data_IF_492979515253
#
_entry.id   IF_492979515253
#
_cell.length_a   1.000
_cell.length_b   1.000
_cell.length_c   1.000
_cell.angle_alpha   90.00
_cell.angle_beta   90.00
_cell.angle_gamma   90.00
#
_symmetry.space_group_name_H-M   'P 1'
#
loop_
_entity.id
_entity.type
_entity.pdbx_description
1 polymer ?
#
# COMPACT_ATOMS: atom_id res chain seq x y z
N UNK A 1 9.78 1.91 10.48
CA UNK A 1 9.18 0.88 10.39
C UNK A 1 9.76 -0.60 11.67
N UNK A 2 11.59 -0.22 11.56
CA UNK A 2 12.34 -1.48 12.04
C UNK A 2 12.08 -1.09 13.54
N UNK A 3 12.42 0.05 13.68
CA UNK A 3 12.54 0.53 15.13
C UNK A 3 11.22 0.46 15.93
N UNK A 4 9.89 0.71 15.53
CA UNK A 4 8.46 0.01 16.18
C UNK A 4 8.78 -1.29 16.17
N UNK A 5 9.12 -2.31 15.20
CA UNK A 5 9.04 -3.35 15.36
C UNK A 5 9.60 -4.33 16.07
N UNK A 6 11.57 -3.21 16.63
CA UNK A 6 11.93 -3.31 17.72
C UNK A 6 11.41 -3.32 18.90
N UNK A 7 10.88 -2.10 19.26
CA UNK A 7 9.67 -1.81 20.61
C UNK A 7 9.48 -2.65 20.89
N UNK A 8 8.13 -2.92 19.99
CA UNK A 8 6.88 -4.13 20.60
C UNK A 8 7.23 -5.25 21.01
N UNK A 9 8.68 -5.86 19.69
CA UNK A 9 9.18 -6.81 20.26
C UNK A 9 9.03 -8.00 19.28
N UNK A 10 9.49 -9.13 19.10
CA UNK A 10 9.04 -10.43 17.84
C UNK A 10 7.64 -10.85 18.41
N UNK A 11 7.22 -10.56 19.08
CA UNK A 11 5.44 -11.15 19.10
C UNK A 11 4.80 -10.64 18.18
N UNK A 12 5.06 -9.17 17.54
CA UNK A 12 4.27 -8.44 17.05
C UNK A 12 3.87 -8.95 15.86
N UNK A 13 2.55 -8.22 15.34
CA UNK A 13 2.08 -8.80 14.01
C UNK A 13 1.64 -7.60 13.31
N UNK A 14 2.61 -7.81 12.25
CA UNK A 14 2.11 -6.28 11.33
C UNK A 14 0.67 -6.39 10.50
N UNK A 15 0.21 -5.35 10.48
CA UNK A 15 -0.46 -5.09 9.03
C UNK A 15 0.06 -3.82 8.01
N UNK A 16 -0.04 -4.06 6.66
CA UNK A 16 -0.08 -3.05 6.05
C UNK A 16 -0.93 -3.04 4.65
N UNK A 17 -1.35 -1.63 4.38
CA UNK A 17 -2.52 -1.93 3.61
C UNK A 17 -2.29 -0.24 2.85
N UNK A 18 -2.29 -0.47 1.09
CA UNK A 18 -2.31 0.15 0.03
C UNK A 18 -0.61 0.41 0.25
N UNK A 19 0.00 1.58 0.15
CA UNK A 19 1.37 2.04 -0.03
C UNK A 19 2.21 1.49 0.59
N UNK A 20 2.02 1.62 2.19
CA UNK A 20 2.94 1.01 3.34
C UNK A 20 3.52 -0.37 2.81
N UNK A 21 2.47 -1.64 2.24
CA UNK A 21 2.95 -2.78 1.97
C UNK A 21 4.60 -2.48 1.51
N UNK A 22 4.79 -2.28 0.72
CA UNK A 22 6.30 -1.57 0.07
C UNK A 22 7.26 -1.72 1.17
N UNK A 23 7.43 -0.63 1.91
CA UNK A 23 8.12 -0.08 2.99
C UNK A 23 7.95 -1.05 4.37
N UNK A 24 6.86 -1.70 4.22
CA UNK A 24 6.50 -2.73 5.82
C UNK A 24 7.97 -4.12 5.27
N UNK A 25 7.81 -4.17 3.85
CA UNK A 25 8.35 -5.85 3.06
C UNK A 25 9.53 -5.56 3.34
N UNK A 26 10.46 -4.18 2.95
CA UNK A 26 11.85 -3.80 3.09
C UNK A 26 12.20 -3.98 4.68
N UNK A 27 11.49 -3.02 5.23
CA UNK A 27 11.98 -3.28 7.07
C UNK A 27 12.36 -4.87 7.28
N UNK A 28 10.94 -5.70 7.45
CA UNK A 28 11.20 -6.87 7.86
C UNK A 28 12.23 -7.75 7.00
N UNK A 29 12.63 -7.54 5.49
CA UNK A 29 13.46 -8.08 5.05
C UNK A 29 15.39 -7.20 5.55
N UNK A 30 14.92 -6.31 5.72
CA UNK A 30 16.23 -5.90 6.96
C UNK A 30 16.72 -6.42 7.89
N UNK A 31 15.75 -6.23 8.59
CA UNK A 31 15.66 -7.33 10.19
C UNK A 31 16.06 -8.89 9.62
N UNK A 32 15.50 -9.16 8.77
CA UNK A 32 15.46 -11.02 8.59
C UNK A 32 17.20 -10.92 7.87
N UNK A 33 17.85 -10.15 7.01
CA UNK A 33 19.47 -9.92 6.57
C UNK A 33 19.93 -10.00 7.75
N UNK A 34 19.52 -9.05 9.10
CA UNK A 34 20.79 -8.63 9.61
C UNK A 34 20.35 -9.83 10.79
N UNK A 35 19.67 -10.80 10.54
CA UNK A 35 20.09 -12.11 11.69
C UNK A 35 18.75 -11.52 13.09
N UNK A 36 17.96 -10.34 12.90
CA UNK A 36 17.04 -10.14 13.91
C UNK A 36 16.35 -10.72 13.84
N UNK A 37 15.16 -10.62 15.23
CA UNK A 37 13.97 -11.15 15.32
C UNK A 37 12.44 -10.12 14.45
N UNK A 38 12.11 -11.21 13.68
CA UNK A 38 10.89 -10.55 12.44
C UNK A 38 9.51 -10.52 13.44
N UNK A 39 8.65 -10.27 12.74
CA UNK A 39 7.30 -10.09 13.27
C UNK A 39 6.95 -12.02 12.97
N UNK A 40 5.72 -12.02 14.14
CA UNK A 40 5.00 -13.35 14.03
C UNK A 40 4.32 -13.39 12.85
N UNK A 41 3.57 -12.41 12.32
CA UNK A 41 3.12 -12.57 11.27
C UNK A 41 3.10 -11.44 10.16
N UNK A 42 2.99 -11.16 8.97
CA UNK A 42 2.94 -10.08 8.44
C UNK A 42 1.75 -10.16 7.42
N UNK A 43 0.83 -9.25 7.12
CA UNK A 43 0.13 -9.39 6.40
C UNK A 43 0.06 -7.62 5.27
N UNK A 44 -0.13 -8.12 4.22
CA UNK A 44 -0.18 -7.30 2.99
C UNK A 44 -1.60 -7.46 2.16
N UNK A 45 -1.97 -5.72 2.60
CA UNK A 45 -3.42 -5.65 1.50
C UNK A 45 -3.49 -4.11 0.46
N UNK A 46 -3.62 -4.56 -0.44
CA UNK A 46 -3.82 -4.20 -1.60
C UNK A 46 -2.69 -2.77 -1.83
N UNK A 47 -1.63 -3.41 -2.12
CA UNK A 47 -0.86 -2.85 -2.20
C UNK A 47 0.30 -3.24 -3.40
N UNK A 48 1.25 -2.12 -4.32
CA UNK A 48 1.77 -2.22 -5.42
C UNK A 48 3.34 -2.85 -5.35
N UNK A 49 3.64 -3.90 -4.58
CA UNK A 49 4.88 -4.92 -4.24
C UNK A 49 4.96 -5.44 -6.01
N UNK A 50 4.30 -5.71 -6.40
CA UNK A 50 4.80 -5.27 -7.95
C UNK A 50 4.33 -4.71 -8.95
N UNK A 51 4.23 -3.77 -9.39
CA UNK A 51 3.87 -2.88 -9.81
C UNK A 51 3.25 -2.83 -11.54
N UNK A 52 4.53 -4.07 -11.86
CA UNK A 52 4.31 -3.98 -13.20
C UNK A 52 3.22 -5.31 -13.71
N UNK A 53 2.52 -5.99 -12.54
CA UNK A 53 1.64 -6.43 -12.83
C UNK A 53 -0.07 -5.52 -13.00
N UNK A 54 -0.67 -6.19 -14.17
CA UNK A 54 -1.95 -5.57 -14.28
C UNK A 54 -1.41 -3.89 -13.97
N UNK A 55 -1.60 -3.10 -14.58
CA UNK A 55 -1.00 -1.51 -14.49
C UNK A 55 -2.13 -1.07 -14.13
N UNK A 56 -2.46 -0.22 -13.17
CA UNK A 56 -3.86 0.86 -13.38
C UNK A 56 -3.70 2.26 -13.62
N UNK A 57 -4.48 2.80 -13.64
CA UNK A 57 -3.80 4.31 -13.85
C UNK A 57 -3.28 5.27 -13.23
N UNK A 58 -3.24 4.76 -12.32
CA UNK A 58 -1.82 4.93 -11.06
C UNK A 58 -0.17 4.36 -11.68
N UNK A 59 -0.31 3.45 -12.19
CA UNK A 59 0.99 3.01 -12.58
C UNK A 59 1.41 3.52 -13.83
N UNK A 60 0.25 4.11 -14.56
CA UNK A 60 0.51 5.01 -15.86
C UNK A 60 1.22 6.35 -15.79
N UNK A 61 0.58 6.83 -14.79
CA UNK A 61 0.75 8.14 -14.88
C UNK A 61 2.14 8.24 -14.33
N UNK A 62 2.55 6.99 -13.17
CA UNK A 62 3.81 6.98 -12.78
C UNK A 62 5.20 6.86 -14.15
N UNK A 63 4.55 5.91 -14.62
CA UNK A 63 5.42 5.67 -16.09
C UNK A 63 5.72 6.42 -16.86
N UNK A 64 4.39 7.62 -17.11
CA UNK A 64 4.47 8.16 -18.88
C UNK A 64 5.24 9.68 -18.10
N UNK A 65 5.96 9.84 -16.61
CA UNK A 65 6.50 10.91 -16.35
C UNK A 65 7.85 11.10 -15.95
N UNK A 66 8.58 11.57 -15.96
CA UNK A 66 9.95 11.69 -15.38
C UNK A 66 10.05 12.12 -13.65
N UNK A 67 11.16 11.76 -12.85
CA UNK A 67 10.80 12.29 -11.88
C UNK A 67 10.73 14.42 -11.67
N UNK A 68 11.69 14.92 -12.52
CA UNK A 68 11.61 16.05 -12.51
C UNK A 68 10.42 16.44 -12.81
N UNK A 69 9.89 15.59 -13.53
CA UNK A 69 8.25 16.04 -14.05
C UNK A 69 7.31 16.37 -12.30
N UNK A 70 7.57 15.34 -11.77
CA UNK A 70 6.56 15.81 -10.71
C UNK A 70 7.27 16.64 -9.75
N UNK A 71 8.74 16.40 -9.41
CA UNK A 71 9.32 17.98 -8.90
C UNK A 71 8.86 19.03 -9.39
N UNK A 72 8.32 19.27 -10.31
CA UNK A 72 8.04 20.97 -10.75
C UNK A 72 6.53 20.96 -10.58
N UNK A 73 5.73 19.74 -10.97
CA UNK A 73 4.27 20.13 -11.19
C UNK A 73 3.77 19.67 -10.11
N UNK A 74 3.92 18.79 -9.13
CA UNK A 74 3.63 18.51 -7.58
C UNK A 74 3.79 18.41 -6.44
N UNK A 75 5.18 19.59 -6.82
CA UNK A 75 5.94 19.58 -5.38
C UNK A 75 5.79 21.17 -4.51
N UNK A 76 5.53 21.29 -3.30
CA UNK A 76 5.71 22.69 -3.05
C UNK A 76 6.09 23.17 -1.91
N UNK A 77 6.15 24.54 -1.47
CA UNK A 77 6.32 24.67 -0.29
C UNK A 77 5.50 25.04 1.09
N UNK A 78 5.47 24.24 1.88
CA UNK A 78 4.47 25.09 2.91
C UNK A 78 4.57 26.41 3.37
N UNK A 79 2.90 27.15 3.21
CA UNK A 79 3.45 28.49 3.54
C UNK A 79 3.94 29.07 5.13
N UNK A 80 4.46 30.30 4.93
CA UNK A 80 4.83 30.52 6.17
C UNK A 80 4.23 31.21 7.40
N UNK A 81 3.00 30.92 7.37
CA UNK A 81 1.85 30.71 8.33
C UNK A 81 1.86 29.86 8.65
N UNK A 82 2.20 28.46 8.23
CA UNK A 82 1.75 27.19 8.74
C UNK A 82 3.24 26.75 9.58
N UNK A 83 3.04 25.50 10.31
CA UNK A 83 4.17 24.90 10.89
C UNK A 83 4.96 24.22 9.58
N UNK A 84 5.63 24.03 9.88
CA UNK A 84 6.85 23.53 8.62
C UNK A 84 7.10 24.11 7.71
N UNK A 85 7.06 25.46 7.43
CA UNK A 85 7.31 26.35 6.54
C UNK A 85 8.40 26.62 5.66
N UNK A 86 8.73 26.40 4.22
CA UNK A 86 9.74 26.37 3.62
C UNK A 86 9.64 25.14 3.40
N UNK A 87 9.59 24.04 3.81
CA UNK A 87 9.61 22.59 3.58
C UNK A 87 8.74 22.03 2.27
N UNK A 88 9.40 21.11 1.42
CA UNK A 88 8.94 20.71 0.76
C UNK A 88 8.47 19.32 0.36
N UNK A 89 6.90 19.80 0.30
CA UNK A 89 5.77 18.51 0.41
C UNK A 89 5.01 18.40 -1.31
N UNK A 90 4.50 17.17 -0.80
CA UNK A 90 3.29 16.99 -1.74
C UNK A 90 2.04 17.63 -1.34
N UNK A 91 1.76 18.26 -1.57
CA UNK A 91 0.35 18.73 -0.70
C UNK A 91 -0.96 17.87 -1.05
N UNK A 92 -1.85 17.65 0.24
CA UNK A 92 -3.19 17.02 0.58
C UNK A 92 -3.88 17.57 -0.46
N UNK A 93 -4.24 18.53 -0.66
CA UNK A 93 -5.13 18.81 -1.54
C UNK A 93 -4.77 18.77 -3.01
N UNK A 94 -3.51 18.32 -3.66
CA UNK A 94 -3.21 17.95 -4.73
C UNK A 94 -3.08 16.79 -5.59
N UNK A 95 -3.16 15.95 -4.05
CA UNK A 95 -3.02 14.80 -4.00
C UNK A 95 -4.58 14.18 -4.30
N UNK A 96 -5.42 14.59 -3.78
CA UNK A 96 -6.61 14.31 -3.84
C UNK A 96 -7.31 14.67 -5.24
N UNK A 97 -6.67 16.05 -5.64
CA UNK A 97 -6.90 16.61 -7.44
C UNK A 97 -6.57 15.10 -8.46
N UNK A 98 -5.25 15.61 -8.01
CA UNK A 98 -4.62 14.36 -8.73
C UNK A 98 -5.34 12.75 -8.78
N UNK A 99 -5.91 12.45 -8.26
CA UNK A 99 -6.16 10.58 -7.99
C UNK A 99 -7.75 11.07 -8.95
N UNK A 100 -8.52 12.35 -8.58
CA UNK A 100 -9.66 12.50 -8.81
C UNK A 100 -9.56 12.15 -10.59
N UNK A 101 -7.93 13.37 -10.83
CA UNK A 101 -7.64 13.39 -12.46
C UNK A 101 -7.39 12.32 -12.89
N UNK A 102 -6.81 11.22 -12.68
CA UNK A 102 -6.32 9.91 -12.92
C UNK A 102 -7.23 9.72 -13.44
N UNK A 103 -8.34 9.44 -13.56
CA UNK A 103 -10.13 8.85 -14.35
C UNK A 103 -10.60 10.17 -14.78
N UNK A 104 -9.68 10.37 -15.69
CA UNK A 104 -10.10 11.50 -16.70
C UNK A 104 -11.39 11.39 -17.49
N UNK A 105 -11.80 10.23 -17.89
CA UNK A 105 -12.94 9.72 -18.84
C UNK A 105 -14.00 9.67 -18.14
N UNK A 106 -14.53 10.50 -17.31
CA UNK A 106 -15.86 10.77 -16.80
C UNK A 106 -15.32 12.31 -16.11
N UNK A 107 -15.97 13.30 -16.68
CA UNK A 107 -16.42 14.64 -16.05
C UNK A 107 -17.37 14.91 -16.63
N UNK A 108 -18.84 14.73 -15.68
CA UNK A 108 -19.08 15.42 -15.42
C UNK A 108 -20.39 15.22 -14.82
N UNK A 109 -20.25 13.62 -13.85
CA UNK A 109 -20.93 12.96 -13.28
C UNK A 109 -20.25 11.87 -12.52
N UNK A 110 -18.83 12.02 -12.30
CA UNK A 110 -17.81 11.05 -12.27
C UNK A 110 -17.61 10.60 -10.85
N UNK A 111 -17.98 12.05 -10.09
CA UNK A 111 -16.85 11.94 -8.63
C UNK A 111 -18.03 10.91 -7.80
N UNK A 112 -19.39 10.83 -7.98
CA UNK A 112 -20.14 9.61 -7.61
C UNK A 112 -19.69 8.94 -7.94
N UNK A 113 -19.63 8.17 -9.36
CA UNK A 113 -20.18 6.60 -9.87
C UNK A 113 -18.57 6.57 -9.54
N UNK A 114 -17.66 6.98 -9.31
CA UNK A 114 -15.96 6.61 -9.00
C UNK A 114 -15.90 6.18 -7.59
N UNK A 115 -16.57 6.98 -6.94
CA UNK A 115 -16.46 6.61 -5.53
C UNK A 115 -17.57 5.26 -4.85
N UNK A 116 -18.48 5.28 -6.21
CA UNK A 116 -19.14 3.97 -5.86
C UNK A 116 -18.16 3.10 -6.55
N UNK A 117 -17.57 3.17 -7.21
CA UNK A 117 -16.70 2.00 -7.80
C UNK A 117 -15.75 1.60 -6.91
N UNK A 118 -15.05 2.89 -5.51
CA UNK A 118 -14.04 2.33 -5.31
C UNK A 118 -14.65 1.78 -3.80
N UNK A 119 -15.98 1.37 -3.48
CA UNK A 119 -17.12 0.87 -2.42
C UNK A 119 -17.75 0.28 -3.29
N UNK A 120 -17.55 -0.14 -4.76
CA UNK A 120 -18.09 -1.34 -5.43
C UNK A 120 -18.54 -2.48 -4.63
N UNK A 121 -19.49 -3.22 -4.45
CA UNK A 121 -20.08 -4.67 -4.24
C UNK A 121 -20.25 -4.33 -2.48
N UNK A 122 -19.70 -3.24 -1.78
CA UNK A 122 -20.12 -3.13 -0.47
C UNK A 122 -21.30 -2.13 -0.78
N UNK A 123 -22.73 -2.60 0.03
CA UNK A 123 -24.37 -2.71 -0.01
C UNK A 123 -24.46 -1.90 1.36
N UNK A 124 -24.02 -1.05 1.23
CA UNK A 124 -24.28 0.20 2.35
C UNK A 124 -25.18 1.60 2.04
N UNK A 125 -24.96 1.68 3.27
CA UNK A 125 -26.19 2.71 3.02
C UNK A 125 -25.85 4.52 3.18
N UNK A 126 -26.61 5.35 2.81
CA UNK A 126 -26.19 6.88 2.12
C UNK A 126 -25.29 7.62 2.98
N UNK A 127 -25.63 7.33 4.69
CA UNK A 127 -25.06 7.81 5.88
C UNK A 127 -23.42 7.09 5.72
N UNK A 128 -23.26 5.97 5.66
CA UNK A 128 -21.92 5.27 5.74
C UNK A 128 -21.01 5.66 4.23
N UNK A 129 -21.80 6.20 3.01
CA UNK A 129 -20.68 6.73 2.13
C UNK A 129 -20.32 8.23 2.50
N UNK A 130 -20.99 8.91 3.23
CA UNK A 130 -20.87 10.15 3.79
C UNK A 130 -19.83 10.21 4.76
N UNK A 131 -19.70 9.57 5.69
CA UNK A 131 -18.58 9.03 6.67
C UNK A 131 -17.59 8.80 5.75
N UNK A 132 -17.55 7.75 4.75
CA UNK A 132 -16.29 7.76 3.83
C UNK A 132 -15.41 8.44 3.03
N UNK A 133 -16.94 9.82 2.70
CA UNK A 133 -16.50 10.86 2.49
C UNK A 133 -15.47 12.08 2.91
N UNK A 134 -16.11 11.72 4.22
CA UNK A 134 -15.05 12.72 5.37
C UNK A 134 -13.63 12.38 5.53
N UNK A 135 -13.81 10.95 5.84
CA UNK A 135 -12.55 10.06 6.06
C UNK A 135 -11.37 10.29 4.78
N UNK A 136 -12.25 9.94 3.40
CA UNK A 136 -11.27 9.89 2.22
C UNK A 136 -10.87 12.05 1.94
N UNK A 137 -11.57 12.84 2.44
CA UNK A 137 -11.26 13.76 2.39
C UNK A 137 -10.14 14.39 3.87
N UNK A 138 -9.74 13.46 4.55
CA UNK A 138 -8.92 13.91 5.67
C UNK A 138 -7.29 13.83 4.41
N UNK A 139 -6.83 14.35 3.93
CA UNK A 139 -5.39 14.03 3.05
C UNK A 139 -4.40 14.88 4.12
N UNK A 140 -3.14 14.13 4.27
CA UNK A 140 -2.07 15.11 4.91
C UNK A 140 -0.83 15.49 3.69
N UNK A 141 -0.55 16.75 3.92
CA UNK A 141 0.56 16.51 3.31
C UNK A 141 2.09 15.80 3.26
N UNK A 142 2.20 15.20 2.50
CA UNK A 142 3.49 14.08 2.65
C UNK A 142 5.08 15.00 2.06
N UNK A 143 5.95 14.49 2.68
CA UNK A 143 7.04 15.05 2.46
C UNK A 143 7.58 14.77 1.12
N UNK A 144 8.02 15.78 0.32
CA UNK A 144 9.10 15.66 -1.27
C UNK A 144 9.48 14.42 -1.36
N UNK A 145 10.36 14.14 -0.77
CA UNK A 145 11.17 13.12 -0.84
C UNK A 145 10.86 11.91 -0.74
N UNK A 146 9.80 11.44 0.52
CA UNK A 146 9.54 9.97 0.32
C UNK A 146 8.44 9.86 -0.52
N UNK A 147 7.62 10.96 -1.15
CA UNK A 147 6.68 11.33 -2.69
C UNK A 147 7.21 10.67 -3.98
N UNK A 148 8.93 11.47 -3.55
CA UNK A 148 9.42 11.31 -5.07
C UNK A 148 10.09 9.67 -5.57
N UNK A 149 11.11 9.42 -4.44
CA UNK A 149 11.36 7.74 -3.78
C UNK A 149 10.75 7.13 -3.90
N UNK A 150 9.18 7.33 -3.53
CA UNK A 150 8.10 6.37 -3.65
C UNK A 150 7.96 5.98 -4.92
N UNK A 151 7.83 6.65 -5.88
CA UNK A 151 7.66 6.84 -7.54
C UNK A 151 8.75 6.23 -7.95
N UNK A 152 9.47 7.17 -7.41
CA UNK A 152 10.86 6.36 -8.57
C UNK A 152 11.35 4.74 -8.23
N UNK A 153 11.58 4.47 -6.56
CA UNK A 153 11.76 3.25 -6.11
C UNK A 153 10.64 1.95 -6.74
N UNK A 154 9.45 2.19 -6.66
CA UNK A 154 8.26 1.05 -6.77
C UNK A 154 7.52 1.54 -8.24
N UNK A 155 7.79 2.57 -8.67
CA UNK A 155 6.65 2.43 -9.67
C UNK A 155 7.37 2.68 -11.24
N UNK A 156 8.87 3.26 -10.96
CA UNK A 156 9.42 3.72 -12.53
C UNK A 156 11.01 2.42 -12.36
N UNK A 157 11.63 2.09 -11.52
CA UNK A 157 13.02 1.33 -11.11
C UNK A 157 12.14 -0.29 -10.67
N UNK A 158 10.83 -0.40 -10.08
CA UNK A 158 10.65 -1.58 -9.79
C UNK A 158 11.83 -2.26 -8.65
N UNK A 159 12.13 -1.47 -7.79
CA UNK A 159 13.74 -1.90 -7.32
C UNK A 159 13.51 -3.11 -6.55
N UNK A 160 12.75 -3.23 -5.57
CA UNK A 160 11.96 -4.13 -4.81
C UNK A 160 12.09 -5.50 -5.53
N UNK A 161 11.06 -5.80 -6.81
CA UNK A 161 11.25 -7.04 -7.31
C UNK A 161 12.18 -7.61 -8.39
N UNK A 162 12.80 -6.04 -8.92
CA UNK A 162 14.42 -5.94 -9.39
C UNK A 162 15.57 -6.63 -8.46
N UNK A 163 15.17 -6.98 -7.12
CA UNK A 163 16.54 -7.69 -6.17
C UNK A 163 17.69 -6.26 -6.26
N UNK A 164 17.25 -4.87 -6.61
CA UNK A 164 18.04 -3.28 -6.78
C UNK A 164 18.16 -2.72 -5.77
N UNK A 165 17.07 -2.89 -4.93
CA UNK A 165 16.79 -1.74 -3.93
C UNK A 165 17.51 -1.72 -2.75
N UNK A 166 18.58 -0.92 -2.06
CA UNK A 166 19.00 -0.61 -1.29
C UNK A 166 18.69 0.80 -0.48
N UNK A 167 18.87 -0.06 1.58
CA UNK A 167 17.93 1.42 2.10
C UNK A 167 19.09 1.58 3.36
N UNK A 168 20.34 2.76 3.06
CA UNK A 168 20.93 3.35 4.27
C UNK A 168 22.71 2.15 3.55
N UNK A 169 22.37 1.82 2.23
CA UNK A 169 23.85 0.72 1.95
C UNK A 169 22.74 -0.68 1.91
N UNK A 170 22.18 -0.69 2.55
CA UNK A 170 22.02 -2.82 3.08
C UNK A 170 20.61 -2.60 1.87
N UNK A 171 21.18 -3.97 1.33
CA UNK A 171 20.45 -4.67 0.39
C UNK A 171 18.79 -5.29 0.95
N UNK A 172 17.81 -4.71 0.11
CA UNK A 172 15.95 -5.49 0.44
C UNK A 172 16.04 -6.83 -0.14
N UNK A 173 16.13 -7.89 1.08
CA UNK A 173 16.12 -9.21 -0.07
C UNK A 173 14.71 -9.72 0.63
N UNK A 174 13.45 -10.35 0.15
CA UNK A 174 12.42 -10.76 0.80
C UNK A 174 12.91 -12.43 0.98
N UNK A 175 13.67 -12.93 0.52
CA UNK A 175 13.70 -14.07 0.54
C UNK A 175 14.63 -14.55 2.02
N UNK A 176 15.31 -13.18 2.14
CA UNK A 176 15.80 -13.88 4.00
C UNK A 176 14.76 -14.26 5.15
N UNK A 177 13.58 -13.36 4.74
CA UNK A 177 12.85 -14.34 5.52
C UNK A 177 12.51 -15.36 6.16
N UNK A 178 12.41 -15.84 7.08
CA UNK A 178 12.26 -17.43 7.40
C UNK A 178 11.19 -17.69 8.33
N UNK A 179 11.02 -16.89 9.31
CA UNK A 179 10.20 -17.26 10.18
C UNK A 179 8.94 -16.51 10.26
N UNK A 180 8.64 -15.47 9.93
CA UNK A 180 7.76 -14.57 9.41
C UNK A 180 6.48 -15.89 9.06
N UNK A 181 5.24 -15.30 9.06
CA UNK A 181 4.16 -15.80 8.24
C UNK A 181 3.57 -14.84 7.66
N UNK A 182 2.88 -14.79 6.19
CA UNK A 182 2.58 -14.17 5.09
C UNK A 182 1.15 -14.18 4.86
N UNK A 183 0.61 -13.33 5.05
CA UNK A 183 -0.68 -13.00 4.40
C UNK A 183 -0.66 -11.94 3.24
N UNK A 184 -1.44 -12.03 2.05
CA UNK A 184 -1.48 -11.09 1.21
C UNK A 184 -3.03 -11.37 0.49
N UNK A 185 -3.70 -10.11 0.80
CA UNK A 185 -4.97 -9.71 0.54
C UNK A 185 -4.92 -8.99 -0.45
N UNK A 186 -5.77 -8.99 -1.75
CA UNK A 186 -6.09 -8.60 -2.81
C UNK A 186 -7.87 -8.63 -2.85
N UNK A 187 -8.24 -7.56 -3.84
CA UNK A 187 -9.76 -7.29 -4.31
C UNK A 187 -9.58 -7.61 -5.60
N UNK A 188 -10.75 -8.56 -6.16
CA UNK A 188 -11.03 -8.84 -7.21
C UNK A 188 -11.10 -7.64 -8.00
N UNK A 189 -11.84 -6.57 -7.76
CA UNK A 189 -12.27 -5.81 -8.63
C UNK A 189 -11.27 -4.60 -7.91
N UNK A 190 -10.07 -4.74 -7.95
CA UNK A 190 -9.11 -3.59 -7.39
C UNK A 190 -8.50 -2.64 -8.79
N UNK A 191 -8.99 -1.54 -8.38
CA UNK A 191 -8.65 -0.42 -9.71
C UNK A 191 -7.45 -0.13 -9.11
N UNK A 192 -6.77 0.31 -8.07
CA UNK A 192 -6.01 0.62 -7.77
C UNK A 192 -4.53 -0.03 -7.57
N UNK A 193 -4.52 -1.02 -6.68
CA UNK A 193 -3.55 -1.92 -7.09
C UNK A 193 -4.01 -2.94 -7.59
N UNK A 194 -3.62 -3.22 -8.88
CA UNK A 194 -4.12 -4.29 -9.60
C UNK A 194 -3.95 -6.00 -9.22
N UNK A 195 -5.07 -6.68 -9.81
CA UNK A 195 -4.35 -8.20 -9.50
C UNK A 195 -3.31 -8.96 -9.99
N UNK A 196 -2.79 -9.21 -8.73
CA UNK A 196 -1.30 -9.62 -8.64
C UNK A 196 -0.68 -8.79 -8.19
N UNK A 197 -0.25 -7.94 -8.07
CA UNK A 197 0.56 -6.62 -7.40
C UNK A 197 0.86 -7.09 -5.83
N UNK A 198 -0.13 -7.00 -5.27
CA UNK A 198 0.24 -7.47 -3.84
C UNK A 198 0.59 -8.78 -3.36
N UNK A 199 -0.12 -9.99 -4.45
CA UNK A 199 0.41 -11.11 -4.42
C UNK A 199 1.67 -11.79 -4.75
N UNK A 200 2.64 -10.84 -5.27
CA UNK A 200 4.01 -11.31 -6.01
C UNK A 200 4.79 -11.22 -4.57
N UNK A 201 4.53 -10.54 -2.93
CA UNK A 201 4.91 -10.82 -2.14
C UNK A 201 5.51 -12.39 -1.88
N UNK A 202 4.09 -13.24 -2.30
CA UNK A 202 4.39 -14.31 -1.82
C UNK A 202 5.49 -15.27 -2.42
N UNK A 203 5.71 -14.60 -3.76
CA UNK A 203 7.25 -15.23 -4.69
C UNK A 203 8.09 -14.84 -3.97
N UNK A 204 8.12 -13.53 -3.89
CA UNK A 204 9.53 -12.76 -3.25
C UNK A 204 9.92 -13.21 -2.09
N UNK A 205 9.05 -13.63 -0.53
CA UNK A 205 9.20 -14.21 0.14
C UNK A 205 9.52 -16.22 0.16
N UNK A 206 10.23 -15.72 -0.68
CA UNK A 206 10.96 -17.58 -0.88
C UNK A 206 11.40 -18.64 0.49
N UNK A 207 11.91 -17.63 1.25
CA UNK A 207 12.45 -18.05 2.22
C UNK A 207 11.19 -18.42 3.19
N UNK A 208 9.98 -18.37 2.94
CA UNK A 208 9.08 -18.47 4.09
C UNK A 208 8.47 -19.84 3.38
N UNK A 209 7.77 -21.05 4.63
CA UNK A 209 7.82 -21.97 3.89
C UNK A 209 6.52 -22.20 3.40
N UNK A 210 5.98 -22.51 2.49
CA UNK A 210 4.77 -22.73 1.89
C UNK A 210 3.15 -22.74 2.66
N UNK A 211 3.69 -23.67 4.01
CA UNK A 211 2.71 -23.89 5.04
C UNK A 211 2.61 -22.49 5.43
N UNK A 212 3.24 -21.34 5.52
CA UNK A 212 2.91 -20.54 6.41
C UNK A 212 2.84 -19.11 5.75
N UNK A 213 2.58 -19.34 4.00
CA UNK A 213 2.14 -18.28 3.25
C UNK A 213 0.50 -18.51 2.68
N UNK A 214 0.05 -17.13 2.59
CA UNK A 214 -1.38 -17.29 2.07
C UNK A 214 -1.77 -16.27 1.58
N UNK A 215 -2.22 -16.91 0.30
CA UNK A 215 -2.96 -15.73 -0.47
C UNK A 215 -4.21 -15.53 -0.71
N UNK A 216 -5.27 -14.55 -0.10
CA UNK A 216 -6.75 -14.53 -0.15
C UNK A 216 -6.87 -13.47 -1.29
N UNK A 217 -7.77 -13.65 -2.11
CA UNK A 217 -8.40 -12.89 -3.53
C UNK A 217 -10.06 -13.01 -2.98
N UNK A 218 -10.54 -11.40 -2.47
CA UNK A 218 -11.60 -11.16 -2.10
C UNK A 218 -12.24 -10.72 -3.48
N UNK A 219 -13.45 -11.82 -3.88
CA UNK A 219 -14.12 -11.75 -4.72
C UNK A 219 -15.44 -10.46 -4.76
N UNK A 220 -15.31 -10.17 -5.95
CA UNK A 220 -16.26 -8.75 -5.78
C UNK A 220 -16.21 -7.53 -5.13
N UNK A 221 -14.55 -7.47 -4.28
CA UNK A 221 -14.30 -6.38 -3.45
C UNK A 221 -13.30 -5.54 -4.72
N UNK A 222 -13.94 -3.86 -4.57
CA UNK A 222 -12.76 -3.11 -5.01
C UNK A 222 -11.86 -2.74 -4.17
N UNK A 223 -10.97 -1.79 -4.04
CA UNK A 223 -9.73 -1.36 -3.26
C UNK A 223 -9.96 -1.17 -1.82
N UNK A 224 -11.06 -0.23 -1.53
CA UNK A 224 -11.43 -0.37 -0.23
C UNK A 224 -12.20 -1.78 0.52
N UNK A 225 -12.66 -1.69 -0.24
CA UNK A 225 -13.57 -3.70 0.08
C UNK A 225 -12.90 -4.48 0.88
N UNK A 226 -11.45 -4.48 0.80
CA UNK A 226 -10.36 -5.20 1.10
C UNK A 226 -9.92 -5.01 2.99
N UNK A 227 -10.85 -3.50 3.05
CA UNK A 227 -10.28 -3.03 4.51
C UNK A 227 -11.71 -2.13 5.18
N UNK A 228 -11.96 -1.63 4.40
CA UNK A 228 -13.40 -0.77 4.71
C UNK A 228 -14.63 -1.80 4.79
N UNK A 229 -15.47 -1.17 5.50
CA UNK A 229 -17.21 -1.45 4.91
C UNK A 229 -17.42 -2.38 4.96
N UNK A 230 -18.77 -3.57 4.79
CA UNK A 230 -19.16 -4.76 5.12
C UNK A 230 -18.12 -5.57 4.83
N UNK A 231 -17.80 -6.01 3.78
CA UNK A 231 -16.83 -6.97 2.91
C UNK A 231 -15.57 -7.09 3.47
N UNK A 232 -15.71 -6.22 4.13
CA UNK A 232 -13.76 -6.12 4.96
C UNK A 232 -14.33 -6.81 5.95
N UNK A 233 -15.14 -6.50 6.88
CA UNK A 233 -16.07 -6.81 7.94
C UNK A 233 -16.41 -8.65 8.28
N UNK A 234 -16.87 -8.67 7.34
CA UNK A 234 -17.78 -9.92 7.01
C UNK A 234 -16.75 -10.73 5.77
N UNK A 235 -15.73 -10.60 5.48
CA UNK A 235 -15.02 -11.79 4.72
C UNK A 235 -12.91 -11.77 5.11
N UNK A 236 -12.76 -10.47 4.59
CA UNK A 236 -11.24 -10.08 4.54
C UNK A 236 -10.48 -10.19 6.00
N UNK A 237 -11.39 -9.62 7.03
CA UNK A 237 -11.30 -9.25 8.49
C UNK A 237 -11.20 -10.76 9.19
N UNK A 238 -11.95 -11.70 9.04
CA UNK A 238 -11.91 -12.81 9.78
C UNK A 238 -10.61 -13.78 9.21
N UNK A 239 -10.37 -13.81 8.00
CA UNK A 239 -9.08 -14.14 7.07
C UNK A 239 -7.79 -13.70 7.46
N UNK A 240 -7.87 -12.40 7.84
CA UNK A 240 -6.79 -11.89 8.68
C UNK A 240 -6.80 -12.36 10.36
N UNK A 241 -7.57 -12.54 10.64
CA UNK A 241 -8.28 -12.65 12.15
C UNK A 241 -7.56 -14.23 12.50
N UNK A 242 -7.74 -15.41 11.62
CA UNK A 242 -7.90 -16.44 11.86
C UNK A 242 -6.50 -16.89 11.44
N UNK A 243 -5.54 -16.28 10.45
CA UNK A 243 -4.21 -16.11 10.12
C UNK A 243 -3.51 -15.96 11.40
N UNK A 244 -3.74 -14.58 12.36
CA UNK A 244 -2.37 -14.46 13.40
C UNK A 244 -3.24 -15.74 14.27
N UNK A 245 -4.70 -15.66 14.60
CA UNK A 245 -4.61 -16.78 15.97
C UNK A 245 -3.66 -17.81 15.32
N UNK A 246 -3.72 -18.50 14.10
CA UNK A 246 -3.32 -19.83 13.94
C UNK A 246 -1.78 -19.79 14.10
N UNK A 247 -0.85 -18.18 13.93
CA UNK A 247 0.56 -18.32 14.06
C UNK A 247 0.74 -17.93 15.20
N UNK A 248 -0.15 -17.64 16.53
CA UNK A 248 -0.02 -16.98 18.09
C UNK A 248 0.90 -18.15 18.65
N UNK A 249 0.76 -19.39 18.66
CA UNK A 249 0.96 -20.20 19.27
C UNK A 249 2.77 -20.39 19.22
#
# INVERSE_FOLDING_TARGET
MQEFIRHIGPTVNVISVCQPTVPVLAAVSLLASAGEKTPRTMTMMGGPIDARKSPTAVNNLAMNKSIEWFEHNVIYRVPPNYPGAGRLVYPGFLQHSGFVAMNPDRHMTAHYDYFLDLVRGDDDSADAHREFYDEYNAVLDMPADYYLETIKTVFQDFALVNGTWRVAGEPVRPQDIKTTALLTVEGELDDISGAGQTAAAVDLCAGIPKARKRHYELKGAGHYGIFAGRRWRDFAYPEIRDFIAKHHK
#
